data_IF_356447801078
#
_entry.id   IF_356447801078
#
_cell.length_a   1.000
_cell.length_b   1.000
_cell.length_c   1.000
_cell.angle_alpha   90.00
_cell.angle_beta   90.00
_cell.angle_gamma   90.00
#
_symmetry.space_group_name_H-M   'P 1'
#
loop_
_entity.id
_entity.type
_entity.pdbx_description
1 polymer ?
#
# COMPACT_ATOMS: atom_id res chain seq x y z
N UNK A 1 29.14 -4.41 -11.17
CA UNK A 1 28.41 -5.15 -10.54
C UNK A 1 26.49 -4.69 -10.75
N UNK A 2 25.82 -5.24 -10.45
CA UNK A 2 24.27 -4.65 -11.17
C UNK A 2 23.82 -5.04 -9.36
N UNK A 3 23.50 -3.92 -8.37
CA UNK A 3 22.88 -4.32 -7.34
C UNK A 3 21.11 -4.65 -7.56
N UNK A 4 21.32 -5.57 -7.43
CA UNK A 4 19.92 -6.32 -7.31
C UNK A 4 18.92 -6.06 -5.93
N UNK A 5 17.98 -5.12 -5.94
CA UNK A 5 17.78 -4.81 -4.70
C UNK A 5 16.85 -5.86 -4.33
N UNK A 6 16.92 -6.44 -2.84
CA UNK A 6 16.11 -7.26 -2.36
C UNK A 6 15.06 -7.06 -2.03
N UNK A 7 13.95 -7.69 -2.07
CA UNK A 7 12.50 -7.85 -2.58
C UNK A 7 11.91 -8.66 -1.46
N UNK A 8 11.18 -8.07 -0.76
CA UNK A 8 10.32 -9.00 0.67
C UNK A 8 8.89 -8.74 0.31
N UNK A 9 7.72 -9.75 0.48
CA UNK A 9 6.39 -9.53 0.30
C UNK A 9 5.95 -9.13 1.89
N UNK A 10 5.46 -7.82 2.01
CA UNK A 10 4.95 -7.61 3.36
C UNK A 10 3.32 -7.07 3.39
N UNK A 11 2.49 -7.16 3.96
CA UNK A 11 1.09 -6.94 4.60
C UNK A 11 0.80 -4.86 4.24
N UNK A 12 -0.04 -4.61 3.85
CA UNK A 12 -0.13 -2.83 3.68
C UNK A 12 -0.10 -2.06 5.08
N UNK A 13 -0.50 -2.75 6.13
CA UNK A 13 -0.56 -2.61 7.87
C UNK A 13 1.62 -2.50 7.85
N UNK A 14 2.04 -2.87 7.24
CA UNK A 14 2.95 -2.80 7.29
C UNK A 14 4.46 -2.05 6.32
N UNK A 15 3.61 -1.44 5.84
CA UNK A 15 4.07 -0.29 4.96
C UNK A 15 4.29 0.79 5.51
N UNK A 16 5.50 1.63 5.51
CA UNK A 16 5.38 2.89 6.18
C UNK A 16 5.90 4.06 5.04
N UNK A 17 6.30 5.04 5.60
CA UNK A 17 6.88 6.29 4.92
C UNK A 17 8.29 5.71 4.87
N UNK A 18 8.83 6.17 3.49
CA UNK A 18 10.51 5.78 3.57
C UNK A 18 10.37 4.51 2.53
N UNK A 19 9.50 3.69 2.75
CA UNK A 19 9.39 2.02 1.80
C UNK A 19 9.52 2.68 0.22
N UNK A 20 9.85 1.22 -0.09
CA UNK A 20 9.86 1.55 -1.58
C UNK A 20 9.18 0.39 -2.09
N UNK A 21 7.91 0.41 -3.26
CA UNK A 21 6.94 -0.62 -2.94
C UNK A 21 6.47 -0.50 -4.54
N UNK A 22 6.12 -1.83 -4.95
CA UNK A 22 5.70 -2.04 -5.98
C UNK A 22 4.67 -1.99 -6.45
N UNK A 23 3.77 -0.64 -7.37
CA UNK A 23 2.79 -0.49 -7.81
C UNK A 23 2.35 -1.27 -9.09
N UNK A 24 1.19 -2.25 -8.95
CA UNK A 24 0.85 -3.15 -9.56
C UNK A 24 -0.07 -2.57 -10.82
N UNK A 25 -0.53 -1.14 -10.47
CA UNK A 25 -0.77 -0.63 -11.04
C UNK A 25 -0.20 -0.28 -12.08
N UNK A 26 0.27 -0.13 -12.40
CA UNK A 26 1.56 0.99 -13.22
C UNK A 26 2.94 0.21 -13.37
N UNK A 27 2.91 -0.81 -12.41
CA UNK A 27 4.51 -2.10 -12.84
C UNK A 27 5.54 -1.07 -12.11
N UNK A 28 5.37 -0.06 -11.62
CA UNK A 28 6.71 1.00 -11.16
C UNK A 28 6.80 1.08 -9.79
N UNK A 29 8.18 0.70 -9.65
CA UNK A 29 8.26 0.99 -8.01
C UNK A 29 8.26 2.44 -7.30
N UNK A 30 7.14 2.90 -6.39
CA UNK A 30 7.48 4.02 -5.60
C UNK A 30 7.84 4.29 -4.72
N UNK A 31 8.19 5.21 -4.32
CA UNK A 31 8.93 6.00 -2.38
C UNK A 31 7.57 6.39 -1.85
N UNK A 32 7.00 5.58 -0.74
CA UNK A 32 5.77 6.31 -0.13
C UNK A 32 6.59 7.11 0.77
N UNK A 33 5.74 8.45 0.53
CA UNK A 33 6.04 10.27 0.84
C UNK A 33 5.14 10.62 2.10
N UNK A 34 4.43 9.71 2.54
CA UNK A 34 2.88 10.02 3.06
C UNK A 34 2.26 8.78 3.13
N UNK A 35 1.36 8.69 4.58
CA UNK A 35 0.42 7.62 4.43
C UNK A 35 -1.01 8.62 5.09
N UNK A 36 -2.08 8.53 5.00
CA UNK A 36 -3.06 8.65 5.53
C UNK A 36 -3.76 7.37 5.92
N UNK A 37 -4.83 7.63 6.97
CA UNK A 37 -5.59 6.21 7.26
C UNK A 37 -7.21 6.88 8.14
N UNK A 38 -7.79 5.91 7.20
CA UNK A 38 -9.43 6.12 7.46
C UNK A 38 -10.43 5.16 7.99
N UNK A 39 -11.56 5.27 8.34
CA UNK A 39 -12.33 4.01 8.75
C UNK A 39 -13.73 4.47 7.81
N UNK A 40 -14.12 3.57 7.00
CA UNK A 40 -15.34 4.03 6.06
C UNK A 40 -16.47 3.08 6.61
N UNK A 41 -17.53 3.31 6.34
CA UNK A 41 -19.03 2.53 6.90
C UNK A 41 -19.37 1.54 5.70
N UNK A 42 -19.02 0.23 5.46
CA UNK A 42 -19.71 -0.29 4.39
C UNK A 42 -20.62 -1.09 4.99
N UNK A 43 -22.02 -0.45 3.66
CA UNK A 43 -23.58 -1.32 4.01
C UNK A 43 -23.57 -2.53 3.73
N UNK A 44 -23.98 -3.15 4.72
CA UNK A 44 -24.65 -4.48 4.38
C UNK A 44 -26.16 -4.77 4.19
N UNK A 45 -26.71 -5.29 3.11
CA UNK A 45 -28.09 -5.92 3.02
C UNK A 45 -28.30 -6.96 4.39
N UNK A 46 -29.54 -6.50 5.21
CA UNK A 46 -30.16 -7.78 6.21
C UNK A 46 -28.81 -7.52 6.83
N UNK A 47 -27.67 -6.95 7.23
CA UNK A 47 -26.56 -7.27 8.41
C UNK A 47 -26.45 -5.76 8.94
N UNK A 48 -25.89 -5.38 9.98
CA UNK A 48 -25.29 -4.75 10.49
C UNK A 48 -24.10 -4.11 9.65
N UNK A 49 -24.27 -2.12 9.56
CA UNK A 49 -23.12 -1.96 8.76
C UNK A 49 -21.55 -2.18 9.44
N UNK A 50 -20.86 -2.25 8.52
CA UNK A 50 -19.38 -2.71 9.05
C UNK A 50 -18.49 -1.99 9.06
N UNK A 51 -17.68 -1.08 9.92
CA UNK A 51 -16.33 -0.39 9.97
C UNK A 51 -15.23 -0.88 9.72
N UNK A 52 -14.60 -0.43 8.14
CA UNK A 52 -13.16 -1.08 7.89
C UNK A 52 -12.44 -0.17 7.49
N UNK A 53 -11.16 -0.19 8.12
CA UNK A 53 -10.18 0.99 7.68
C UNK A 53 -9.24 0.28 6.88
N UNK A 54 -9.13 1.40 6.15
CA UNK A 54 -8.14 1.84 4.75
C UNK A 54 -6.45 2.44 5.19
N UNK A 55 -5.98 2.39 4.41
CA UNK A 55 -5.12 3.57 4.17
C UNK A 55 -4.71 4.37 2.60
N UNK A 56 -4.60 5.49 2.89
CA UNK A 56 -4.07 6.08 1.49
C UNK A 56 -2.58 5.83 1.51
N UNK A 57 -1.66 5.46 0.76
CA UNK A 57 0.01 5.68 0.54
C UNK A 57 0.07 6.73 -0.92
N UNK A 58 0.92 7.73 -0.49
CA UNK A 58 1.32 9.02 -1.45
C UNK A 58 2.56 8.52 -2.06
N UNK A 59 3.34 8.42 -2.91
CA UNK A 59 4.16 8.51 -3.77
C UNK A 59 4.88 9.30 -4.09
N UNK A 60 6.42 9.53 -4.15
CA UNK A 60 7.30 10.37 -4.34
C UNK A 60 6.94 10.88 -5.86
N UNK A 61 6.49 10.35 -6.74
CA UNK A 61 5.95 11.11 -8.56
C UNK A 61 4.18 11.61 -8.37
N UNK A 62 3.88 11.02 -7.31
CA UNK A 62 2.07 12.17 -6.99
C UNK A 62 1.07 11.06 -7.26
N UNK A 63 1.68 9.57 -6.89
CA UNK A 63 1.02 8.71 -7.18
C UNK A 63 -0.23 8.46 -5.83
N UNK A 64 -1.03 8.31 -6.01
CA UNK A 64 -1.98 8.02 -4.83
C UNK A 64 -2.59 6.16 -4.93
N UNK A 65 -2.43 5.44 -3.43
CA UNK A 65 -2.83 3.59 -3.97
C UNK A 65 -3.50 4.02 -2.63
N UNK A 66 -4.49 3.74 -2.71
CA UNK A 66 -5.51 3.32 -1.89
C UNK A 66 -5.43 1.52 -1.31
N UNK A 67 -5.46 1.38 0.09
CA UNK A 67 -5.59 0.09 0.42
C UNK A 67 -6.65 -0.83 -0.15
N UNK A 68 -7.69 -0.33 -0.27
CA UNK A 68 -9.06 -0.98 -0.38
C UNK A 68 -8.80 -1.78 -2.14
N UNK A 69 -8.11 -0.77 -2.61
CA UNK A 69 -7.72 -1.71 -4.36
C UNK A 69 -6.75 -2.45 -4.24
N UNK A 70 -5.90 -2.49 -3.47
CA UNK A 70 -5.23 -3.61 -2.86
C UNK A 70 -5.37 -4.59 -3.13
N UNK A 71 -4.63 -5.59 -3.65
CA UNK A 71 -5.39 -7.67 -2.90
C UNK A 71 -4.28 -8.13 -2.52
N UNK A 72 -4.24 -8.59 -1.69
CA UNK A 72 -2.98 -9.31 -1.00
C UNK A 72 -1.49 -8.57 -0.29
N UNK A 73 -0.83 -9.55 -0.43
CA UNK A 73 0.97 -8.62 -0.17
C UNK A 73 1.04 -7.61 -1.48
N UNK A 74 2.21 -7.17 -0.83
CA UNK A 74 2.81 -6.05 -1.59
C UNK A 74 4.39 -6.39 -1.44
N UNK A 75 5.18 -6.28 -2.80
CA UNK A 75 6.45 -6.42 -2.24
C UNK A 75 7.11 -4.81 -2.52
N UNK A 76 8.06 -4.82 -1.13
CA UNK A 76 8.78 -3.80 -0.74
C UNK A 76 10.54 -4.36 -1.03
N UNK A 77 10.86 -2.83 -1.68
CA UNK A 77 12.20 -3.36 -1.49
C UNK A 77 13.01 -3.14 -0.04
N UNK A 78 14.21 -4.37 -0.27
CA UNK A 78 14.80 -3.76 1.23
C UNK A 78 15.76 -3.45 0.72
N UNK A 79 16.89 -2.66 1.79
CA UNK A 79 17.85 -2.19 1.65
C UNK A 79 19.24 -3.15 2.57
N UNK A 80 19.65 -3.39 1.63
CA UNK A 80 21.16 -4.39 2.18
C UNK A 80 22.07 -3.81 3.48
#
# INVERSE_FOLDING_TARGET
MSSEHATEQVALEQIQEGDTILDTGSGNWITIVSTDSGTTTVPHPGAPDTAEDYRIYYGDHGEVIDSRTLEGLVSRQVRE
#
